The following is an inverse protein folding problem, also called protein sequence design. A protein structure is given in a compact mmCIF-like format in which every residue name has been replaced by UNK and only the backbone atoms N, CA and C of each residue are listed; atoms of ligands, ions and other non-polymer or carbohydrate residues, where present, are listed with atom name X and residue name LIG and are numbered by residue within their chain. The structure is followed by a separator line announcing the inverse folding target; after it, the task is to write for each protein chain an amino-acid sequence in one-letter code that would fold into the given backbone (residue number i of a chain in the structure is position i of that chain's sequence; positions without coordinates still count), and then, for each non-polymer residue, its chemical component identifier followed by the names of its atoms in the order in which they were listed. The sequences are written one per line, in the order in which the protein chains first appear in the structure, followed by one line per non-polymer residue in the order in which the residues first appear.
data_IF_985818898764
#
_entry.id   IF_985818898764
#
_cell.length_a   1.000
_cell.length_b   1.000
_cell.length_c   1.000
_cell.angle_alpha   90.00
_cell.angle_beta   90.00
_cell.angle_gamma   90.00
#
_symmetry.space_group_name_H-M   'P 1'
#
loop_
_entity.id
_entity.type
_entity.pdbx_description
1 polymer ?
#
# COMPACT_ATOMS: atom_id res chain seq x y z
N UNK A 1 12.49 -8.40 -34.15
CA UNK A 1 11.73 -9.65 -33.74
C UNK A 1 12.58 -10.44 -32.71
N UNK A 2 13.57 -11.76 -33.41
CA UNK A 2 13.96 -12.14 -32.12
C UNK A 2 14.81 -11.82 -31.39
N UNK A 3 15.60 -10.73 -31.15
CA UNK A 3 16.06 -9.99 -29.86
C UNK A 3 15.21 -10.01 -29.40
N UNK A 4 13.94 -9.16 -29.05
CA UNK A 4 12.81 -8.95 -28.12
C UNK A 4 11.94 -10.32 -28.04
N UNK A 5 12.04 -11.09 -28.71
CA UNK A 5 11.23 -12.51 -27.73
C UNK A 5 12.22 -13.11 -26.93
N UNK A 6 14.03 -12.93 -27.45
CA UNK A 6 15.30 -13.72 -26.38
C UNK A 6 15.09 -12.64 -25.35
N UNK A 7 15.13 -11.57 -25.40
CA UNK A 7 15.07 -10.57 -23.94
C UNK A 7 13.62 -11.00 -23.40
N UNK A 8 12.25 -11.11 -23.51
CA UNK A 8 11.27 -11.72 -23.57
C UNK A 8 11.61 -12.35 -22.42
N UNK A 9 11.92 -14.03 -23.18
CA UNK A 9 12.55 -14.79 -22.53
C UNK A 9 13.52 -14.93 -21.55
N UNK A 10 14.27 -14.15 -21.10
CA UNK A 10 15.27 -13.79 -20.49
C UNK A 10 14.79 -13.22 -19.29
N UNK A 11 13.52 -12.21 -19.27
CA UNK A 11 12.81 -11.49 -18.73
C UNK A 11 11.96 -12.51 -17.75
N UNK A 12 10.91 -13.38 -18.20
CA UNK A 12 11.01 -14.21 -17.70
C UNK A 12 11.48 -15.23 -16.91
N UNK A 13 12.64 -15.61 -17.21
CA UNK A 13 13.54 -17.09 -16.52
C UNK A 13 13.93 -16.21 -15.26
N UNK A 14 14.30 -15.16 -15.41
CA UNK A 14 14.83 -14.29 -14.07
C UNK A 14 13.61 -13.80 -13.07
N UNK A 15 12.83 -13.27 -13.53
CA UNK A 15 11.38 -13.46 -12.75
C UNK A 15 11.25 -14.86 -12.43
N UNK A 16 11.00 -15.86 -12.87
CA UNK A 16 10.99 -17.66 -12.53
C UNK A 16 11.91 -17.28 -11.15
N UNK A 17 12.86 -17.47 -10.97
CA UNK A 17 14.08 -17.10 -10.36
C UNK A 17 14.30 -17.03 -8.98
N UNK A 18 13.56 -15.60 -9.35
CA UNK A 18 13.18 -14.80 -7.92
C UNK A 18 11.92 -14.71 -7.43
N UNK A 19 11.34 -15.53 -7.89
CA UNK A 19 10.19 -15.97 -7.46
C UNK A 19 9.80 -17.76 -6.34
N UNK A 20 10.94 -18.29 -7.45
CA UNK A 20 11.67 -19.20 -6.77
C UNK A 20 12.01 -18.99 -5.07
N UNK A 21 13.13 -18.29 -5.02
CA UNK A 21 13.47 -17.56 -3.81
C UNK A 21 12.37 -17.10 -2.70
N UNK A 22 11.56 -16.06 -3.86
CA UNK A 22 11.00 -15.64 -2.58
C UNK A 22 9.76 -16.46 -1.98
N UNK A 23 9.41 -17.20 -2.78
CA UNK A 23 8.25 -18.63 -2.13
C UNK A 23 9.34 -19.26 -0.99
N UNK A 24 10.57 -19.82 -1.44
CA UNK A 24 11.06 -20.80 -0.39
C UNK A 24 11.58 -19.70 1.10
N UNK A 25 11.38 -18.64 0.42
CA UNK A 25 11.40 -17.35 2.25
C UNK A 25 10.69 -17.76 2.65
N UNK A 26 9.16 -17.58 1.96
CA UNK A 26 7.61 -17.49 2.50
C UNK A 26 7.65 -18.55 3.00
N UNK A 27 8.66 -19.77 2.73
CA UNK A 27 8.33 -21.13 3.45
C UNK A 27 8.42 -20.80 4.95
N UNK A 28 9.71 -20.45 4.79
CA UNK A 28 10.77 -20.80 5.91
C UNK A 28 10.15 -19.53 6.93
N UNK A 29 9.58 -18.47 6.83
CA UNK A 29 8.99 -17.56 7.15
C UNK A 29 7.90 -18.10 7.84
N UNK A 30 6.99 -18.70 7.67
CA UNK A 30 6.19 -19.36 7.89
C UNK A 30 6.63 -20.84 8.91
N UNK A 31 7.16 -21.97 8.88
CA UNK A 31 7.77 -22.89 9.67
C UNK A 31 8.46 -21.19 11.03
N UNK A 32 8.83 -20.73 10.61
CA UNK A 32 9.41 -19.92 11.66
C UNK A 32 8.41 -19.18 12.94
N UNK A 33 7.42 -18.94 12.01
CA UNK A 33 5.81 -18.05 12.66
C UNK A 33 5.12 -18.88 13.37
N UNK A 34 5.45 -20.61 13.21
CA UNK A 34 4.73 -21.69 13.38
C UNK A 34 5.39 -21.95 14.95
N UNK A 35 6.69 -22.31 14.58
CA UNK A 35 8.02 -22.27 16.01
C UNK A 35 7.71 -21.11 17.04
N UNK A 36 7.23 -19.70 16.43
CA UNK A 36 7.15 -18.75 17.41
C UNK A 36 6.37 -19.15 18.33
N UNK A 37 4.90 -19.87 17.40
CA UNK A 37 3.61 -19.85 18.01
C UNK A 37 3.79 -20.97 18.89
N UNK A 38 3.98 -22.14 18.39
CA UNK A 38 4.77 -23.29 19.49
C UNK A 38 5.31 -22.99 20.92
N UNK A 39 6.38 -22.37 20.99
CA UNK A 39 7.41 -21.86 21.99
C UNK A 39 6.68 -20.37 22.47
N UNK A 40 5.22 -19.96 22.38
CA UNK A 40 4.73 -19.05 22.80
C UNK A 40 5.74 -17.98 22.83
N UNK A 41 6.17 -17.17 21.81
CA UNK A 41 7.38 -16.29 21.93
C UNK A 41 6.42 -15.45 21.41
N UNK A 42 5.93 -14.23 22.06
CA UNK A 42 4.87 -13.15 22.20
C UNK A 42 5.59 -11.97 21.31
N UNK A 43 6.99 -11.50 21.39
CA UNK A 43 7.66 -10.44 20.54
C UNK A 43 8.45 -10.40 19.32
N UNK A 44 8.27 -11.76 18.50
CA UNK A 44 9.17 -11.69 17.40
C UNK A 44 8.09 -11.26 16.44
N UNK A 45 6.70 -10.85 16.57
CA UNK A 45 5.82 -10.40 15.50
C UNK A 45 6.02 -9.53 14.52
N UNK A 46 6.77 -8.42 15.70
CA UNK A 46 7.24 -6.81 14.86
C UNK A 46 8.15 -7.08 13.92
N UNK A 47 9.18 -8.41 14.11
CA UNK A 47 10.36 -8.78 13.67
C UNK A 47 10.07 -9.55 12.40
N UNK A 48 9.17 -10.90 12.30
CA UNK A 48 8.59 -11.18 11.48
C UNK A 48 8.16 -10.62 10.59
N UNK A 49 7.40 -9.60 10.79
CA UNK A 49 6.82 -8.78 9.42
C UNK A 49 7.88 -7.87 9.21
N UNK A 50 8.87 -6.84 9.77
CA UNK A 50 9.78 -6.69 8.85
C UNK A 50 10.61 -7.71 8.18
N UNK A 51 10.68 -8.52 8.61
CA UNK A 51 11.83 -9.39 7.49
C UNK A 51 10.70 -9.76 6.56
N UNK A 52 9.68 -10.52 6.54
CA UNK A 52 8.71 -10.47 5.48
C UNK A 52 8.86 -9.31 4.43
N UNK A 53 8.60 -7.85 4.54
CA UNK A 53 8.06 -7.04 3.59
C UNK A 53 9.52 -6.95 3.05
N UNK A 54 11.07 -6.80 4.17
CA UNK A 54 12.43 -6.75 3.23
C UNK A 54 12.55 -7.67 2.49
N UNK A 55 12.11 -9.10 3.03
CA UNK A 55 11.84 -10.50 1.69
C UNK A 55 11.47 -9.87 0.42
N UNK A 56 9.94 -8.92 0.98
CA UNK A 56 9.03 -8.80 -0.07
C UNK A 56 10.03 -7.61 -1.35
N UNK A 57 10.13 -6.56 -0.46
CA UNK A 57 10.87 -5.79 -1.37
C UNK A 57 12.28 -6.11 -1.70
N UNK A 58 13.27 -6.98 -1.42
CA UNK A 58 14.61 -7.81 -2.30
C UNK A 58 14.00 -8.23 -3.44
N UNK A 59 12.26 -9.23 -3.24
CA UNK A 59 12.10 -9.89 -5.10
C UNK A 59 11.94 -9.09 -5.48
N UNK A 60 10.69 -7.48 -5.15
CA UNK A 60 10.07 -7.08 -6.09
C UNK A 60 10.71 -5.69 -6.63
N UNK A 61 11.70 -5.75 -5.95
CA UNK A 61 12.57 -4.34 -6.42
C UNK A 61 13.13 -4.77 -7.66
N UNK A 62 13.43 -5.92 -8.40
CA UNK A 62 13.51 -5.72 -9.67
C UNK A 62 12.18 -5.83 -10.71
N UNK A 63 11.14 -5.62 -9.68
CA UNK A 63 9.90 -5.18 -10.93
C UNK A 63 9.67 -4.07 -10.87
N UNK A 64 10.29 -2.95 -10.00
CA UNK A 64 9.81 -1.38 -9.57
C UNK A 64 11.21 -0.52 -9.69
N UNK A 65 12.11 -0.81 -10.39
CA UNK A 65 13.54 -0.21 -10.55
C UNK A 65 13.17 1.55 -10.52
N UNK A 66 12.26 1.91 -10.83
CA UNK A 66 11.74 3.19 -10.99
C UNK A 66 11.67 4.10 -9.36
N UNK A 67 12.05 5.31 -9.30
CA UNK A 67 12.03 5.86 -7.78
C UNK A 67 10.32 6.45 -7.44
N UNK A 68 10.08 5.85 -6.48
CA UNK A 68 8.94 6.47 -6.10
C UNK A 68 9.30 7.83 -5.34
N UNK A 69 8.78 9.30 -5.71
CA UNK A 69 8.91 10.29 -5.63
C UNK A 69 7.70 10.85 -4.60
N UNK A 70 8.10 10.99 -3.05
CA UNK A 70 7.17 11.27 -1.97
C UNK A 70 7.57 12.70 -1.38
N UNK A 71 6.29 13.52 -0.77
CA UNK A 71 6.15 14.82 0.05
C UNK A 71 5.43 14.10 1.24
N UNK A 72 6.11 14.55 2.18
CA UNK A 72 5.42 14.21 3.20
C UNK A 72 5.08 15.22 4.38
N UNK A 73 4.34 15.32 5.26
CA UNK A 73 4.19 16.05 6.23
C UNK A 73 4.89 15.66 7.46
N UNK A 74 6.46 16.47 7.91
CA UNK A 74 6.85 16.10 8.85
C UNK A 74 6.33 15.70 9.96
N UNK A 75 5.10 16.36 10.25
CA UNK A 75 4.08 16.14 11.68
C UNK A 75 4.22 14.68 11.63
N UNK A 76 4.27 13.76 10.81
CA UNK A 76 4.20 12.31 10.84
C UNK A 76 5.30 11.31 11.28
N UNK A 77 5.97 12.56 11.51
CA UNK A 77 6.98 11.57 12.40
C UNK A 77 6.75 11.49 14.00
N UNK A 78 6.45 12.37 14.37
CA UNK A 78 6.12 12.82 15.90
C UNK A 78 4.61 11.66 16.32
N UNK A 79 3.72 11.09 15.71
CA UNK A 79 2.81 10.40 15.58
C UNK A 79 3.10 8.87 15.65
N UNK A 80 2.14 8.31 16.84
CA UNK A 80 2.45 6.91 17.16
C UNK A 80 0.93 5.86 16.84
N UNK A 81 0.17 7.07 16.89
CA UNK A 81 -1.51 6.09 16.96
C UNK A 81 -2.30 6.98 15.45
N UNK A 82 -2.05 6.55 14.21
CA UNK A 82 -2.64 7.02 13.13
C UNK A 82 -3.78 6.04 12.34
N UNK A 83 -4.68 6.67 11.67
CA UNK A 83 -5.59 6.01 10.87
C UNK A 83 -4.94 6.30 9.22
N UNK A 84 -4.37 5.55 8.28
CA UNK A 84 -3.93 5.61 6.98
C UNK A 84 -5.00 5.55 6.47
N UNK A 85 -5.10 6.65 5.20
CA UNK A 85 -6.25 6.68 4.44
C UNK A 85 -5.49 6.70 3.13
N UNK A 86 -5.79 6.04 1.79
CA UNK A 86 -5.82 6.26 0.65
C UNK A 86 -6.55 6.52 -0.33
N UNK A 87 -6.18 6.98 -1.92
CA UNK A 87 -6.96 6.89 -2.82
C UNK A 87 -6.37 5.17 -3.01
N UNK A 88 -7.18 4.67 -4.38
CA UNK A 88 -6.87 3.32 -4.81
C UNK A 88 -7.06 3.90 -6.36
N UNK A 89 -5.71 3.48 -6.92
CA UNK A 89 -5.36 3.58 -8.30
C UNK A 89 -5.47 2.17 -9.12
N UNK A 90 -4.65 1.27 -8.15
CA UNK A 90 -3.86 0.10 -8.95
C UNK A 90 -4.04 -1.12 -7.91
N UNK A 91 -3.83 -2.33 -8.03
CA UNK A 91 -3.26 -3.50 -7.21
C UNK A 91 -2.07 -3.50 -6.77
N UNK A 92 -1.42 -2.16 -7.15
CA UNK A 92 0.28 -1.97 -7.29
C UNK A 92 0.39 -1.31 -5.36
N UNK A 93 -0.85 -0.43 -5.18
CA UNK A 93 -0.74 0.66 -4.44
C UNK A 93 -0.24 0.41 -3.04
N UNK A 94 -0.77 -1.19 -2.29
CA UNK A 94 -0.15 -1.23 -1.15
C UNK A 94 1.43 -1.87 -1.08
N UNK A 95 2.14 -1.83 -2.33
CA UNK A 95 3.46 -2.19 -2.13
C UNK A 95 4.42 -0.72 -2.38
N UNK A 96 3.67 0.19 -2.59
CA UNK A 96 4.44 1.66 -3.03
C UNK A 96 4.24 2.43 -1.46
N UNK A 97 2.82 1.85 -1.08
CA UNK A 97 2.60 2.92 0.43
C UNK A 97 3.57 2.43 1.36
N UNK A 98 3.29 1.21 1.49
CA UNK A 98 4.48 -0.04 2.27
C UNK A 98 5.73 0.90 2.28
N UNK A 99 6.56 0.54 0.89
CA UNK A 99 7.66 1.25 1.05
C UNK A 99 7.81 2.79 1.37
N UNK A 100 7.10 3.63 1.39
CA UNK A 100 7.13 4.93 1.90
C UNK A 100 7.06 4.96 3.74
N UNK A 101 5.99 3.82 4.20
CA UNK A 101 5.74 3.85 5.70
C UNK A 101 7.05 3.23 6.40
N UNK A 102 8.00 2.42 5.68
CA UNK A 102 9.40 1.99 5.72
C UNK A 102 10.07 3.26 6.09
N UNK A 103 10.16 3.89 5.05
CA UNK A 103 11.36 4.47 4.44
C UNK A 103 10.98 5.67 5.97
N UNK A 104 9.57 6.19 6.06
CA UNK A 104 9.03 6.49 7.61
C UNK A 104 9.35 6.25 9.15
N UNK A 105 9.91 5.10 8.59
CA UNK A 105 9.83 4.21 9.83
C UNK A 105 8.67 3.56 10.72
N UNK A 106 7.79 3.35 9.88
CA UNK A 106 6.03 3.62 10.25
C UNK A 106 5.51 1.79 10.41
N UNK A 107 6.06 1.58 9.80
CA UNK A 107 5.69 0.05 9.32
C UNK A 107 5.73 -1.45 9.99
N UNK A 108 7.02 -0.85 11.11
CA UNK A 108 6.58 -1.72 12.23
C UNK A 108 5.33 -1.53 12.79
N UNK A 109 4.45 -1.03 12.71
CA UNK A 109 3.03 -0.58 13.72
C UNK A 109 1.50 -0.52 12.62
N UNK A 110 2.19 -1.27 11.78
CA UNK A 110 1.13 -1.27 10.42
C UNK A 110 0.27 -2.47 10.83
N UNK A 111 -1.48 -1.64 10.73
CA UNK A 111 -2.29 -2.94 10.64
C UNK A 111 -3.45 -2.59 9.01
N UNK A 112 -3.59 -3.69 8.73
CA UNK A 112 -4.06 -2.98 7.27
C UNK A 112 -5.77 -4.05 7.34
N UNK A 113 -6.11 -2.94 6.92
CA UNK A 113 -7.98 -3.24 6.63
C UNK A 113 -7.73 -3.95 5.41
N UNK A 114 -7.72 -5.67 4.79
CA UNK A 114 -8.28 -6.02 3.93
C UNK A 114 -9.56 -6.82 3.20
N UNK A 115 -9.61 -7.63 2.03
CA UNK A 115 -10.84 -8.23 1.84
C UNK A 115 -10.25 -9.61 2.30
N UNK A 116 -11.76 -10.01 3.00
CA UNK A 116 -11.62 -11.28 3.50
C UNK A 116 -11.00 -12.39 2.62
N UNK A 117 -11.39 -12.39 1.40
CA UNK A 117 -10.75 -13.62 0.29
C UNK A 117 -9.66 -13.20 0.48
N UNK A 118 -8.50 -12.43 0.68
CA UNK A 118 -6.44 -12.62 0.94
C UNK A 118 -6.56 -13.44 1.92
N UNK A 119 -7.38 -13.84 3.10
CA UNK A 119 -7.28 -15.05 4.13
C UNK A 119 -6.83 -16.10 3.47
N UNK A 120 -7.52 -16.51 2.72
CA UNK A 120 -7.23 -17.80 2.02
C UNK A 120 -6.14 -18.13 1.09
N UNK A 121 -5.31 -16.94 0.14
CA UNK A 121 -3.87 -17.51 -0.21
C UNK A 121 -2.78 -18.00 0.77
N UNK A 122 -2.49 -19.12 0.17
CA UNK A 122 -1.58 -20.30 0.77
C UNK A 122 -0.40 -18.99 0.78
N UNK A 123 0.54 -19.26 1.94
CA UNK A 123 1.74 -18.45 2.80
C UNK A 123 1.37 -17.15 2.88
N UNK A 124 1.18 -16.53 2.14
CA UNK A 124 0.50 -14.56 1.97
C UNK A 124 -0.72 -14.75 3.30
N UNK A 125 -2.23 -15.37 3.17
CA UNK A 125 -2.89 -15.68 4.20
C UNK A 125 -2.69 -15.74 5.40
N UNK A 126 -1.67 -16.85 5.81
CA UNK A 126 -0.84 -17.33 6.81
C UNK A 126 -0.65 -15.91 7.46
N UNK A 127 0.51 -15.45 6.82
CA UNK A 127 1.41 -14.32 7.37
C UNK A 127 0.31 -13.16 7.74
N UNK A 128 -0.57 -12.89 6.48
CA UNK A 128 -1.24 -11.52 7.16
C UNK A 128 -2.12 -11.78 8.09
N UNK A 129 -3.07 -13.17 8.73
CA UNK A 129 -3.14 -13.58 9.83
C UNK A 129 -2.40 -13.63 11.07
N UNK A 130 -1.66 -14.03 11.06
CA UNK A 130 -0.22 -13.96 12.07
C UNK A 130 0.27 -12.53 12.56
N UNK A 131 0.11 -11.75 11.70
CA UNK A 131 0.48 -10.35 11.75
C UNK A 131 -0.49 -9.70 12.35
N UNK A 132 -2.12 -10.14 12.52
CA UNK A 132 -3.39 -9.56 12.80
C UNK A 132 -4.12 -8.63 12.31
N UNK A 133 -3.77 -8.39 10.54
CA UNK A 133 -4.84 -7.66 10.12
C UNK A 133 -6.04 -7.63 9.94
N UNK A 134 -7.07 -6.83 9.42
CA UNK A 134 -8.25 -7.09 10.04
C UNK A 134 -8.37 -7.45 8.58
N UNK A 135 -9.55 -8.74 8.29
CA UNK A 135 -10.42 -9.16 7.16
C UNK A 135 -11.97 -8.83 7.08
N UNK A 136 -11.99 -8.23 6.22
CA UNK A 136 -13.86 -7.81 5.84
C UNK A 136 -14.57 -8.24 4.55
N UNK A 137 -15.86 -8.83 5.27
CA UNK A 137 -16.59 -9.76 4.39
C UNK A 137 -17.65 -8.88 3.38
N UNK A 138 -17.65 -7.25 3.60
CA UNK A 138 -18.72 -6.56 2.86
C UNK A 138 -19.94 -6.76 3.17
N UNK A 139 -19.75 -6.99 4.90
CA UNK A 139 -21.69 -7.25 5.25
C UNK A 139 -21.27 -6.29 6.79
N UNK A 140 -21.80 -5.40 6.45
CA UNK A 140 -22.02 -4.59 7.79
C UNK A 140 -21.88 -5.14 9.17
N UNK A 141 -23.02 -5.84 9.45
CA UNK A 141 -23.45 -6.43 10.16
C UNK A 141 -22.47 -7.35 10.97
N UNK A 142 -21.74 -8.34 10.51
CA UNK A 142 -20.00 -8.88 10.50
C UNK A 142 -18.98 -7.99 10.98
N UNK A 143 -18.89 -7.29 9.46
CA UNK A 143 -17.75 -6.58 10.04
C UNK A 143 -17.35 -5.12 11.28
N UNK A 144 -18.69 -5.08 11.48
CA UNK A 144 -18.71 -4.17 12.59
C UNK A 144 -18.01 -4.95 14.23
N UNK A 145 -18.04 -5.89 14.34
CA UNK A 145 -17.18 -6.33 15.64
C UNK A 145 -15.94 -6.96 15.47
N UNK A 146 -15.80 -7.59 14.04
CA UNK A 146 -14.38 -7.66 13.46
C UNK A 146 -13.70 -6.52 13.52
N UNK A 147 -13.91 -5.27 12.95
CA UNK A 147 -13.34 -4.29 13.44
C UNK A 147 -13.53 -3.58 14.70
N UNK A 148 -14.14 -4.03 15.62
CA UNK A 148 -13.96 -3.22 16.95
C UNK A 148 -12.82 -4.56 17.78
N UNK A 149 -13.40 -5.63 17.59
CA UNK A 149 -12.43 -6.83 18.14
C UNK A 149 -10.63 -6.61 17.73
N UNK A 150 -10.74 -5.85 15.95
CA UNK A 150 -9.39 -5.39 16.03
C UNK A 150 -8.72 -4.16 16.02
N UNK A 151 -9.87 -3.28 16.40
CA UNK A 151 -9.39 -2.10 17.07
C UNK A 151 -8.89 -1.82 18.60
N UNK A 152 -9.58 -2.60 19.17
CA UNK A 152 -9.17 -3.40 20.70
C UNK A 152 -8.01 -3.86 20.69
N UNK A 153 -7.60 -4.85 19.73
CA UNK A 153 -6.50 -5.12 19.90
C UNK A 153 -5.49 -3.97 19.39
N UNK A 154 -5.53 -3.48 18.51
CA UNK A 154 -4.57 -1.98 18.17
C UNK A 154 -3.91 -1.52 19.53
N UNK A 155 -5.51 -1.31 20.27
CA UNK A 155 -5.41 -0.42 21.76
C UNK A 155 -4.56 -0.23 22.67
N UNK A 156 -4.48 -2.06 22.73
CA UNK A 156 -3.57 -3.26 23.53
C UNK A 156 -1.84 -3.17 23.16
N UNK A 157 -1.76 -2.69 22.11
CA UNK A 157 -0.75 -2.99 21.17
C UNK A 157 0.02 -1.73 21.41
N UNK A 158 -0.93 -0.56 21.93
CA UNK A 158 0.27 0.58 22.09
C UNK A 158 0.19 1.35 20.96
N UNK A 159 1.26 1.50 20.26
CA UNK A 159 1.52 2.26 18.60
C UNK A 159 0.92 1.66 17.88
N UNK A 160 -0.13 2.30 16.67
CA UNK A 160 -0.39 1.89 15.87
C UNK A 160 -0.65 2.36 14.34
N UNK A 161 -0.82 1.72 13.25
CA UNK A 161 -0.87 2.34 11.83
C UNK A 161 -2.19 2.02 11.36
N UNK A 162 -2.96 2.02 11.39
CA UNK A 162 -4.10 1.55 10.54
C UNK A 162 -4.59 1.78 9.17
N UNK A 163 -4.28 1.07 8.54
CA UNK A 163 -3.89 1.14 6.49
C UNK A 163 -5.77 0.86 6.40
N UNK A 164 -6.12 2.09 5.55
CA UNK A 164 -7.61 1.80 5.08
C UNK A 164 -7.69 1.41 3.57
N UNK A 165 -8.12 1.76 2.72
CA UNK A 165 -9.07 2.32 1.31
C UNK A 165 -10.06 2.64 1.54
N UNK A 166 -11.07 3.59 1.70
CA UNK A 166 -12.04 3.82 1.75
C UNK A 166 -12.97 3.80 0.63
N UNK A 167 -12.34 3.92 -0.40
CA UNK A 167 -13.17 3.06 -1.86
C UNK A 167 -13.64 1.67 -2.00
N UNK A 168 -12.81 0.96 -0.87
CA UNK A 168 -13.37 -0.32 -0.99
C UNK A 168 -12.82 -1.22 -2.30
N UNK A 169 -12.51 -0.50 -3.06
CA UNK A 169 -11.53 -1.51 -4.65
C UNK A 169 -10.98 -0.09 -4.79
N UNK A 170 -9.97 -0.30 -6.68
CA UNK A 170 -9.71 0.34 -7.03
C UNK A 170 -10.44 1.01 -8.20
N UNK A 171 -10.17 2.03 -9.12
CA UNK A 171 -10.65 3.00 -9.79
C UNK A 171 -10.31 2.35 -11.02
N UNK A 172 -11.61 2.39 -11.76
CA UNK A 172 -11.45 1.45 -13.32
C UNK A 172 -12.63 2.10 -14.32
N UNK A 173 -12.95 1.06 -15.29
CA UNK A 173 -13.91 1.83 -16.20
C UNK A 173 -15.62 0.90 -15.58
N UNK A 174 -15.29 -0.10 -14.46
CA UNK A 174 -16.67 -0.81 -14.62
C UNK A 174 -17.04 0.34 -12.88
N UNK A 175 -16.07 0.30 -12.25
CA UNK A 175 -16.35 0.40 -10.69
C UNK A 175 -16.84 2.06 -10.49
N UNK A 176 -16.08 2.90 -11.53
CA UNK A 176 -16.83 4.48 -11.23
C UNK A 176 -18.30 4.35 -11.86
N UNK A 177 -18.56 3.14 -13.26
CA UNK A 177 -19.59 3.57 -13.36
C UNK A 177 -20.62 2.65 -12.41
N UNK A 178 -20.52 2.34 -11.49
CA UNK A 178 -20.91 1.78 -10.27
C UNK A 178 -21.35 2.45 -9.01
N UNK A 179 -20.29 3.66 -9.58
CA UNK A 179 -20.26 5.12 -8.19
C UNK A 179 -20.90 5.88 -8.86
N UNK A 180 -20.91 6.00 -10.13
CA UNK A 180 -21.72 7.05 -10.93
C UNK A 180 -23.54 6.68 -10.52
N UNK A 181 -23.69 5.23 -10.88
CA UNK A 181 -25.27 5.15 -10.34
C UNK A 181 -25.73 5.13 -9.21
N UNK A 182 -25.12 4.71 -8.10
CA UNK A 182 -24.86 4.85 -6.52
C UNK A 182 -25.40 6.29 -6.41
N UNK A 183 -24.26 7.51 -6.89
CA UNK A 183 -24.54 8.93 -6.64
C UNK A 183 -25.98 9.52 -7.53
N UNK A 184 -26.18 8.87 -8.22
CA UNK A 184 -27.71 9.10 -8.93
C UNK A 184 -28.92 8.86 -8.11
N UNK A 185 -28.84 7.58 -7.18
CA UNK A 185 -29.76 7.45 -6.70
C UNK A 185 -30.08 8.45 -5.18
N UNK A 186 -28.55 8.57 -4.70
CA UNK A 186 -28.14 9.04 -3.28
C UNK A 186 -27.14 10.51 -3.59
N UNK A 187 -27.90 11.31 -3.59
CA UNK A 187 -26.83 12.54 -3.92
C UNK A 187 -26.01 12.83 -2.68
N UNK A 188 -24.64 13.04 -3.00
CA UNK A 188 -23.64 13.35 -1.71
C UNK A 188 -23.68 14.62 -2.24
N UNK A 189 -23.88 15.38 -1.19
CA UNK A 189 -23.54 17.10 -1.12
C UNK A 189 -22.59 17.08 0.09
N UNK A 190 -21.06 17.82 -0.40
CA UNK A 190 -20.74 18.33 0.28
C UNK A 190 -20.18 19.87 0.32
N UNK A 191 -20.23 20.88 1.32
CA UNK A 191 -20.32 22.24 1.70
C UNK A 191 -21.42 22.73 0.46
N UNK A 192 -22.70 21.81 0.45
CA UNK A 192 -23.84 22.45 -0.11
C UNK A 192 -23.84 22.47 -1.77
N UNK A 193 -22.23 21.73 -2.01
CA UNK A 193 -22.28 21.38 -3.52
C UNK A 193 -22.43 19.83 -4.18
N UNK A 194 -23.09 19.51 -4.95
CA UNK A 194 -22.65 17.44 -5.58
C UNK A 194 -21.16 17.49 -5.63
N UNK A 195 -20.90 16.34 -5.14
CA UNK A 195 -19.73 15.63 -4.67
C UNK A 195 -20.02 14.54 -6.25
N UNK A 196 -19.58 14.58 -7.27
CA UNK A 196 -19.57 13.46 -8.08
C UNK A 196 -17.81 13.29 -8.91
N UNK A 197 -17.34 12.89 -7.97
CA UNK A 197 -16.03 12.39 -8.01
C UNK A 197 -15.87 11.06 -9.63
N UNK A 198 -14.47 11.77 -10.58
CA UNK A 198 -14.55 11.12 -11.53
C UNK A 198 -12.85 10.93 -11.38
N UNK A 199 -12.38 11.08 -10.76
CA UNK A 199 -10.75 10.41 -10.73
C UNK A 199 -10.31 9.90 -9.56
N UNK A 200 -11.16 9.57 -8.19
CA UNK A 200 -11.59 8.29 -7.62
C UNK A 200 -13.06 7.89 -7.68
N UNK A 201 -13.19 6.75 -6.50
CA UNK A 201 -14.31 6.34 -6.13
C UNK A 201 -15.14 7.20 -5.35
N UNK A 202 -16.35 6.88 -4.82
CA UNK A 202 -16.71 7.64 -3.64
C UNK A 202 -16.35 6.75 -2.77
N UNK A 203 -15.70 7.11 -1.36
CA UNK A 203 -15.51 6.42 -0.31
C UNK A 203 -16.69 5.88 0.30
N UNK A 204 -16.73 4.39 1.24
CA UNK A 204 -17.82 3.75 1.96
C UNK A 204 -17.14 4.45 3.28
N UNK A 205 -17.97 5.59 4.00
CA UNK A 205 -17.71 6.42 5.57
C UNK A 205 -18.16 5.26 6.19
N UNK A 206 -19.10 4.20 6.56
CA UNK A 206 -19.44 3.41 7.71
C UNK A 206 -18.61 3.10 7.95
N UNK A 207 -17.25 2.06 7.22
CA UNK A 207 -16.36 1.50 7.49
C UNK A 207 -15.67 2.43 8.66
N UNK A 208 -14.94 3.80 8.21
CA UNK A 208 -14.46 4.54 8.88
C UNK A 208 -14.87 5.12 10.34
N UNK A 209 -16.36 5.02 10.29
CA UNK A 209 -17.11 5.94 11.03
C UNK A 209 -16.80 4.61 12.64
N UNK A 210 -17.45 3.54 12.19
CA UNK A 210 -17.08 2.61 13.49
C UNK A 210 -15.79 2.28 13.55
N UNK A 211 -14.87 2.75 12.85
CA UNK A 211 -13.46 2.48 13.39
C UNK A 211 -13.12 3.75 14.02
N UNK A 212 -13.59 5.44 13.78
CA UNK A 212 -13.48 6.44 14.15
C UNK A 212 -14.20 6.01 16.19
N UNK A 213 -15.37 5.64 15.84
CA UNK A 213 -16.13 5.56 17.52
C UNK A 213 -15.29 3.99 18.25
N UNK A 214 -14.83 3.03 17.62
CA UNK A 214 -14.13 2.23 18.07
C UNK A 214 -13.02 2.67 18.87
N UNK A 215 -11.92 3.53 17.85
CA UNK A 215 -10.85 4.20 18.45
C UNK A 215 -11.20 4.57 19.95
N UNK A 216 -12.45 5.80 19.83
CA UNK A 216 -12.73 6.32 20.87
C UNK A 216 -11.75 7.35 21.78
N UNK A 217 -11.24 8.39 20.58
CA UNK A 217 -10.15 9.37 20.55
C UNK A 217 -8.66 8.93 21.21
N UNK A 218 -8.53 7.18 20.92
CA UNK A 218 -7.30 6.58 21.16
C UNK A 218 -6.05 6.67 19.85
N UNK A 219 -6.75 7.96 18.68
CA UNK A 219 -5.64 7.91 17.19
C UNK A 219 -5.46 9.76 17.97
N UNK A 220 -3.98 9.78 17.29
CA UNK A 220 -3.35 10.52 17.17
C UNK A 220 -3.96 11.82 16.16
N UNK A 221 -3.85 11.08 14.90
CA UNK A 221 -4.82 11.88 13.95
C UNK A 221 -4.55 10.79 12.42
N UNK A 222 -5.12 11.23 11.09
CA UNK A 222 -5.19 10.87 10.21
C UNK A 222 -4.00 11.17 9.33
N UNK A 223 -3.08 10.42 9.11
CA UNK A 223 -1.75 10.25 7.73
C UNK A 223 -2.66 10.27 6.24
N UNK A 224 -3.23 10.94 6.23
CA UNK A 224 -3.93 11.08 4.66
C UNK A 224 -3.20 11.14 3.01
N UNK A 225 -2.99 10.09 2.30
CA UNK A 225 -1.83 9.63 1.11
C UNK A 225 -2.58 9.82 0.13
N UNK A 226 -2.24 10.57 -0.76
CA UNK A 226 -3.03 10.55 -1.89
C UNK A 226 -1.85 10.32 -2.99
N UNK A 227 -2.19 9.45 -3.87
CA UNK A 227 -1.41 8.58 -4.88
C UNK A 227 -1.92 9.30 -6.43
N UNK A 228 -0.77 9.46 -7.21
CA UNK A 228 -0.54 10.10 -8.75
C UNK A 228 0.34 9.18 -9.05
N UNK A 229 -0.51 8.62 -10.12
CA UNK A 229 1.03 7.46 -11.15
C UNK A 229 1.50 8.38 -12.29
N UNK A 230 2.64 8.24 -12.12
CA UNK A 230 3.68 8.75 -13.28
C UNK A 230 4.41 7.79 -14.34
N UNK A 231 3.77 8.66 -15.45
CA UNK A 231 2.89 9.82 -15.97
C UNK A 231 1.39 9.30 -15.66
N UNK A 232 0.55 10.20 -15.77
CA UNK A 232 -0.58 10.20 -15.33
C UNK A 232 -1.29 8.89 -16.38
N UNK A 233 -2.02 8.02 -15.96
CA UNK A 233 -2.67 7.26 -16.72
C UNK A 233 -4.42 6.87 -15.76
N UNK A 234 -5.64 7.60 -16.14
CA UNK A 234 -6.69 6.75 -15.64
C UNK A 234 -7.20 5.69 -15.22
N UNK A 235 -6.86 4.96 -15.60
CA UNK A 235 -6.70 3.13 -15.01
C UNK A 235 -5.70 2.47 -15.77
N UNK A 236 -4.50 2.46 -14.44
CA UNK A 236 -3.43 1.75 -14.77
C UNK A 236 -3.25 0.55 -14.99
N UNK A 237 -4.33 -0.38 -14.74
CA UNK A 237 -4.25 -1.68 -14.81
C UNK A 237 -5.07 -2.12 -16.43
N UNK A 238 -4.78 -1.34 -17.31
CA UNK A 238 -5.45 -0.88 -18.96
C UNK A 238 -3.64 -0.74 -19.79
N UNK A 239 -2.84 -0.44 -18.73
CA UNK A 239 -1.58 0.11 -19.54
C UNK A 239 -0.50 -0.95 -18.72
N UNK A 240 -0.64 -1.36 -17.44
CA UNK A 240 0.42 -2.28 -16.30
C UNK A 240 0.07 -3.21 -16.32
N UNK A 241 -0.52 -4.06 -16.86
CA UNK A 241 -0.92 -5.56 -16.59
C UNK A 241 0.14 -6.61 -16.01
N UNK A 242 -0.12 -7.31 -15.03
CA UNK A 242 0.91 -8.52 -14.75
C UNK A 242 1.67 -8.95 -15.74
N UNK A 243 0.94 -9.52 -16.89
CA UNK A 243 2.27 -10.11 -17.38
C UNK A 243 3.24 -9.21 -18.11
N UNK A 244 2.70 -7.22 -18.86
CA UNK A 244 3.80 -6.76 -19.46
C UNK A 244 4.48 -6.18 -18.34
N UNK A 245 4.20 -5.89 -16.72
CA UNK A 245 5.25 -5.85 -15.77
C UNK A 245 6.13 -6.80 -15.58
N UNK A 246 6.11 -7.96 -15.71
CA UNK A 246 6.89 -9.28 -16.13
C UNK A 246 7.97 -9.28 -17.25
N UNK A 247 6.87 -9.21 -18.07
CA UNK A 247 8.08 -9.38 -19.46
C UNK A 247 8.42 -7.94 -20.16
N UNK A 248 7.69 -7.13 -19.99
CA UNK A 248 8.12 -5.58 -20.47
C UNK A 248 8.82 -4.68 -19.31
N UNK A 249 10.06 -4.43 -19.24
CA UNK A 249 10.79 -3.56 -18.42
C UNK A 249 10.87 -2.37 -18.72
N UNK A 250 10.40 -2.25 -19.79
CA UNK A 250 9.96 -0.36 -20.25
C UNK A 250 9.17 0.27 -19.56
N UNK A 251 7.61 -0.52 -19.71
CA UNK A 251 6.70 -0.42 -19.34
C UNK A 251 6.36 -0.26 -18.23
N UNK A 252 6.75 0.30 -16.75
CA UNK A 252 6.42 -0.49 -15.59
C UNK A 252 5.81 1.26 -14.81
N UNK A 253 4.50 0.92 -13.84
CA UNK A 253 4.02 1.69 -13.39
C UNK A 253 4.85 2.63 -12.25
N UNK A 254 4.86 3.75 -12.21
CA UNK A 254 6.19 4.46 -11.03
C UNK A 254 4.59 5.59 -10.36
N UNK A 255 4.93 6.09 -9.23
CA UNK A 255 4.19 6.67 -8.32
C UNK A 255 4.54 8.03 -7.67
N UNK A 256 3.73 9.11 -7.64
CA UNK A 256 4.38 10.26 -6.95
C UNK A 256 3.48 10.02 -5.72
N UNK A 257 3.78 10.70 -4.68
CA UNK A 257 2.81 9.98 -4.00
C UNK A 257 2.95 11.43 -2.15
N UNK A 258 1.75 11.71 -2.37
CA UNK A 258 1.60 13.30 -1.10
C UNK A 258 0.90 12.62 0.12
N UNK A 259 1.80 12.15 1.37
CA UNK A 259 1.71 12.39 2.61
C UNK A 259 1.18 13.57 3.40
N UNK A 260 0.13 13.68 3.85
CA UNK A 260 -0.32 14.86 4.90
C UNK A 260 -1.00 14.53 6.14
N UNK A 261 -1.08 15.46 7.40
CA UNK A 261 -1.65 15.04 8.18
C UNK A 261 -2.73 15.94 8.93
N UNK A 262 -3.34 14.70 9.60
CA UNK A 262 -4.42 15.72 10.02
C UNK A 262 -5.13 15.66 11.28
N UNK A 263 -4.93 16.24 12.36
CA UNK A 263 -5.67 16.12 13.53
C UNK A 263 -6.78 16.12 13.78
N UNK A 264 -7.86 16.87 13.29
CA UNK A 264 -9.31 16.98 13.52
C UNK A 264 -9.65 16.04 12.38
N UNK A 265 -10.12 14.92 12.71
CA UNK A 265 -11.01 13.99 11.82
C UNK A 265 -12.49 13.69 12.44
N UNK A 266 -13.10 14.65 13.27
CA UNK A 266 -14.30 14.32 14.33
C UNK A 266 -15.52 14.55 13.56
N UNK A 267 -15.21 15.84 11.82
CA UNK A 267 -16.25 15.97 11.17
C UNK A 267 -17.07 14.44 10.46
N UNK A 268 -18.03 14.99 9.89
CA UNK A 268 -18.89 13.84 9.48
C UNK A 268 -19.04 13.22 8.04
N UNK A 269 -18.60 14.40 7.48
CA UNK A 269 -18.08 14.68 5.97
C UNK A 269 -16.16 14.29 5.64
N UNK A 270 -15.84 14.12 6.37
CA UNK A 270 -14.21 14.42 6.85
C UNK A 270 -13.96 13.51 5.40
N UNK A 271 -14.23 12.01 5.79
CA UNK A 271 -13.67 11.21 4.28
C UNK A 271 -14.64 11.81 3.06
N UNK A 272 -15.10 12.20 2.81
CA UNK A 272 -15.93 13.01 1.56
C UNK A 272 -15.20 13.98 1.27
N UNK A 273 -14.89 15.17 2.51
CA UNK A 273 -13.49 16.50 1.87
C UNK A 273 -12.12 15.67 1.71
N UNK A 274 -11.82 14.90 2.22
CA UNK A 274 -10.46 14.37 1.67
C UNK A 274 -10.76 13.59 0.40
N UNK A 275 -11.63 13.16 -0.08
CA UNK A 275 -11.25 12.60 -1.44
C UNK A 275 -12.21 13.20 -2.45
N UNK A 276 -12.91 14.60 -1.80
CA UNK A 276 -13.07 15.78 -2.59
C UNK A 276 -11.97 16.18 -3.23
N UNK A 277 -10.86 16.42 -2.41
CA UNK A 277 -9.37 17.15 -2.58
C UNK A 277 -8.73 16.36 -3.29
N UNK A 278 -8.63 14.89 -3.01
CA UNK A 278 -8.12 13.74 -3.79
C UNK A 278 -8.14 13.87 -5.53
N UNK A 279 -9.93 14.18 -5.86
CA UNK A 279 -10.50 13.98 -6.80
C UNK A 279 -10.01 15.23 -7.59
N UNK A 280 -9.56 16.64 -7.08
CA UNK A 280 -9.37 17.67 -7.39
C UNK A 280 -7.68 17.93 -7.75
N UNK A 281 -6.84 17.26 -7.04
CA UNK A 281 -5.69 17.25 -7.15
C UNK A 281 -4.98 16.36 -8.67
N UNK A 282 -5.88 14.99 -8.64
CA UNK A 282 -5.84 14.32 -9.89
C UNK A 282 -6.07 14.71 -10.94
N UNK A 283 -7.36 15.88 -11.25
CA UNK A 283 -7.38 16.14 -12.05
C UNK A 283 -6.87 17.45 -12.13
N UNK A 284 -6.24 18.15 -11.86
CA UNK A 284 -5.39 19.18 -11.89
C UNK A 284 -4.00 18.66 -12.03
N UNK A 285 -3.66 17.31 -12.00
CA UNK A 285 -2.30 16.82 -12.29
C UNK A 285 -2.49 16.24 -13.97
N UNK A 286 -3.81 15.69 -14.03
CA UNK A 286 -4.25 15.24 -15.57
C UNK A 286 -3.82 16.26 -16.67
N UNK A 287 -4.61 17.90 -16.35
CA UNK A 287 -4.56 18.80 -17.18
C UNK A 287 -3.06 19.79 -17.00
N UNK A 288 -1.78 19.40 -16.23
CA UNK A 288 -0.47 19.52 -16.29
C UNK A 288 -0.06 18.85 -17.85
N UNK A 289 -0.24 17.74 -18.37
CA UNK A 289 -0.10 16.71 -19.21
C UNK A 289 1.53 16.89 -19.02
N UNK A 290 1.78 16.58 -17.73
CA UNK A 290 3.38 16.14 -17.42
C UNK A 290 3.74 14.55 -17.74
N UNK A 291 4.86 14.85 -18.47
CA UNK A 291 5.42 13.37 -18.91
C UNK A 291 5.49 12.87 -17.71
N UNK A 292 7.01 11.47 -17.70
CA UNK A 292 7.37 11.13 -16.76
C UNK A 292 8.45 11.92 -16.13
N UNK A 293 7.93 12.13 -14.71
CA UNK A 293 8.87 12.48 -13.59
C UNK A 293 9.95 12.20 -13.27
N UNK A 294 11.20 12.24 -13.28
CA UNK A 294 12.66 11.54 -13.04
C UNK A 294 13.39 11.85 -12.10
N UNK A 295 13.26 13.38 -11.98
CA UNK A 295 13.63 13.97 -10.66
C UNK A 295 12.95 14.10 -9.82
N UNK A 296 14.03 13.91 -8.21
CA UNK A 296 13.04 15.06 -6.87
C UNK A 296 12.77 16.58 -7.49
N UNK A 297 13.90 17.04 -7.88
CA UNK A 297 13.49 18.68 -8.62
C UNK A 297 12.42 18.69 -9.44
N UNK A 298 11.78 18.16 -10.60
CA UNK A 298 10.88 17.85 -11.63
C UNK A 298 9.56 17.52 -10.15
N UNK A 299 9.97 16.89 -9.73
CA UNK A 299 8.42 16.19 -8.62
C UNK A 299 8.16 17.52 -8.06
N UNK A 300 9.21 18.16 -7.32
CA UNK A 300 8.92 19.47 -6.27
C UNK A 300 8.36 20.18 -7.17
N UNK A 301 8.44 20.89 -8.32
CA UNK A 301 8.20 22.01 -9.22
C UNK A 301 6.40 21.31 -9.56
N UNK A 302 6.30 20.13 -10.35
CA UNK A 302 5.07 19.29 -10.10
C UNK A 302 3.82 20.17 -8.75
N UNK A 303 4.86 19.32 -7.39
CA UNK A 303 3.96 19.56 -6.37
C UNK A 303 3.51 20.71 -6.62
N UNK A 304 4.15 21.80 -5.86
CA UNK A 304 4.01 23.46 -6.07
C UNK A 304 2.97 24.24 -7.18
N UNK A 305 2.75 22.95 -7.82
CA UNK A 305 1.89 23.74 -9.28
C UNK A 305 0.32 22.77 -8.38
N UNK A 306 0.41 21.48 -8.14
CA UNK A 306 -0.39 21.22 -7.52
C UNK A 306 -1.17 21.86 -6.23
N UNK A 307 -0.37 21.92 -5.45
CA UNK A 307 -1.10 21.90 -3.87
C UNK A 307 0.00 23.35 -3.32
N UNK A 308 -1.30 23.96 -2.56
CA UNK A 308 -0.61 25.13 -2.00
C UNK A 308 0.05 25.22 -0.30
N UNK A 309 -0.18 24.05 0.07
CA UNK A 309 0.35 23.67 1.60
C UNK A 309 2.16 22.83 1.17
N UNK A 310 2.28 22.43 0.11
CA UNK A 310 3.88 22.00 0.40
C UNK A 310 4.80 22.46 0.85
N UNK A 311 4.71 23.78 1.03
CA UNK A 311 5.44 24.61 1.84
C UNK A 311 6.71 23.94 2.90
N UNK A 312 5.93 23.56 3.73
CA UNK A 312 6.03 22.48 4.69
C UNK A 312 7.02 21.33 4.75
N UNK A 313 6.68 20.53 3.09
CA UNK A 313 6.54 19.37 3.54
C UNK A 313 8.05 19.05 3.11
N UNK A 314 8.63 17.84 3.56
CA UNK A 314 9.79 16.88 3.14
C UNK A 314 10.00 16.23 1.77
N UNK A 315 10.77 16.85 0.57
CA UNK A 315 10.66 15.77 -0.37
C UNK A 315 11.66 14.70 -0.59
N UNK A 316 11.79 13.49 -0.92
CA UNK A 316 12.28 12.45 -0.89
C UNK A 316 12.05 11.85 -2.05
N UNK A 317 12.84 10.86 -2.21
CA UNK A 317 12.91 9.95 -4.01
C UNK A 317 13.41 8.27 -3.13
N UNK A 318 12.43 7.58 -2.92
CA UNK A 318 12.76 6.21 -2.21
C UNK A 318 12.51 5.51 -3.90
N UNK A 319 13.23 4.09 -3.30
CA UNK A 319 13.21 3.04 -4.16
C UNK A 319 12.62 1.75 -3.01
N UNK A 320 11.96 0.47 -4.57
CA UNK A 320 11.37 -0.62 -3.81
C UNK A 320 12.77 -1.29 -4.18
N UNK A 321 13.39 -1.37 -2.55
CA UNK A 321 14.67 -1.75 -2.16
C UNK A 321 14.83 -1.98 -0.55
N UNK A 322 15.34 -3.38 -0.73
CA UNK A 322 16.04 -3.35 1.11
C UNK A 322 17.14 -3.46 0.95
N UNK A 323 18.04 -3.03 2.24
CA UNK A 323 19.54 -3.10 2.21
C UNK A 323 19.43 -4.61 2.80
N UNK A 324 18.61 -5.26 3.14
CA UNK A 324 18.66 -6.94 3.68
C UNK A 324 19.07 -7.73 2.32
N UNK A 325 18.26 -7.20 1.11
CA UNK A 325 18.80 -8.02 -0.11
C UNK A 325 19.74 -8.86 -0.43
N UNK A 326 21.06 -8.21 0.21
CA UNK A 326 22.30 -9.05 -0.02
C UNK A 326 22.52 -10.45 1.05
N UNK A 327 21.74 -10.26 2.61
CA UNK A 327 21.67 -10.92 3.23
C UNK A 327 21.13 -11.98 2.69
N UNK A 328 19.87 -11.91 2.30
CA UNK A 328 18.87 -12.97 1.61
C UNK A 328 19.51 -13.68 0.76
N UNK A 329 19.91 -13.11 -0.45
CA UNK A 329 20.55 -14.04 -1.85
C UNK A 329 21.58 -15.10 -0.88
N UNK A 330 22.02 -14.62 0.05
CA UNK A 330 23.49 -14.76 0.55
C UNK A 330 23.10 -16.27 1.47
N UNK A 331 21.94 -15.99 1.97
CA UNK A 331 21.48 -17.02 2.96
C UNK A 331 20.64 -17.97 2.09
N UNK A 332 19.71 -17.47 1.36
CA UNK A 332 19.40 -18.68 0.30
C UNK A 332 20.77 -20.18 -0.29
N UNK A 333 21.52 -19.37 -1.02
CA UNK A 333 22.93 -19.76 -1.37
C UNK A 333 23.50 -21.00 -0.56
N UNK A 334 23.90 -20.41 0.61
CA UNK A 334 24.28 -21.22 1.78
C UNK A 334 23.19 -22.41 2.71
N UNK A 335 21.76 -21.92 2.01
CA UNK A 335 21.06 -23.30 2.59
C UNK A 335 20.96 -24.34 1.35
N UNK A 336 21.01 -23.77 0.42
CA UNK A 336 21.45 -25.10 -0.77
C UNK A 336 22.13 -25.56 -0.90
N UNK A 337 23.62 -24.93 -0.74
CA UNK A 337 24.71 -26.22 -0.65
C UNK A 337 25.19 -26.71 0.55
N UNK A 338 24.31 -26.63 1.59
CA UNK A 338 24.15 -27.24 3.21
C UNK A 338 23.44 -28.27 3.05
N UNK A 339 21.89 -28.18 2.25
CA UNK A 339 21.04 -29.20 1.89
C UNK A 339 22.24 -30.33 0.75
N UNK A 340 22.81 -29.77 -0.02
CA UNK A 340 23.35 -30.49 -0.86
C UNK A 340 24.54 -31.23 -0.35
N UNK A 341 25.14 -30.76 1.19
CA UNK A 341 26.09 -31.61 1.63
C UNK A 341 25.67 -32.57 2.55
N UNK A 342 24.58 -32.40 3.47
CA UNK A 342 23.86 -33.35 4.54
C UNK A 342 23.32 -34.29 3.43
N UNK A 343 22.55 -33.95 2.28
CA UNK A 343 22.51 -35.24 1.18
C UNK A 343 23.42 -36.51 0.93
N UNK A 344 24.46 -36.25 1.34
CA UNK A 344 25.90 -36.81 0.83
C UNK A 344 26.06 -37.51 1.92
N UNK A 345 25.84 -37.15 2.70
CA UNK A 345 26.15 -38.10 4.10
C UNK A 345 24.58 -39.25 4.62
#
# INVERSE_FOLDING_TARGET
MAVEKIKKLGNIMIFTLIMIYYIEGLILLVLLMLCFSILQIKHGRRLLKRIWMHLTLSALSYLFPKPIFICYNPKIMNKSKNIIISNHLSEFDWLMILTSLIRLERFKNICIVLKDSLQSIPLLGYGMKYFGYIFLNRRIEVDREIIKTGIERLKDNGNFDLLIFPEGTYLDSESIQVTKKYIKKNPCLIDGRDFVPSEVLLPHVTGFDIIRESLNGNADGVIDITLLINPYKKYPQDFYTYLKCLTDFQDRINFVIFLDYVEDFNDVDFIFRKFKEKDHMIKKYKKLEIGEIKSQEEFMIVAKKLEKHTKDCVFDAIFIQSDWSPFFYVFFIFLNLLGLYIAKK
#
